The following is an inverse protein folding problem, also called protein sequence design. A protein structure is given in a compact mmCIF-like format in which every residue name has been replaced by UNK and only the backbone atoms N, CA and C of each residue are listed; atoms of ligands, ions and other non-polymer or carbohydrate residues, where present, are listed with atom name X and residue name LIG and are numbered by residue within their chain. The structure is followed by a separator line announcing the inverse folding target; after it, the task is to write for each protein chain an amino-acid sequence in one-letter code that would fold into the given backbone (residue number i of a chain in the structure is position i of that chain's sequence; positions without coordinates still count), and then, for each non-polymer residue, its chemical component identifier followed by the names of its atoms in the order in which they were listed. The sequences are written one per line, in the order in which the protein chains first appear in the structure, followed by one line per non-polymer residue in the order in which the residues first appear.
data_IF_248947659528
#
_entry.id   IF_248947659528
#
_cell.length_a   1.000
_cell.length_b   1.000
_cell.length_c   1.000
_cell.angle_alpha   90.00
_cell.angle_beta   90.00
_cell.angle_gamma   90.00
#
_symmetry.space_group_name_H-M   'P 1'
#
loop_
_entity.id
_entity.type
_entity.pdbx_description
1 polymer ?
#
# COMPACT_ATOMS: atom_id res chain seq x y z
N UNK A 1 25.95 8.41 -9.04
CA UNK A 1 25.39 7.42 -10.26
C UNK A 1 24.67 8.07 -11.28
N UNK A 2 25.14 8.59 -12.30
CA UNK A 2 23.80 9.43 -12.95
C UNK A 2 22.99 8.43 -14.01
N UNK A 3 22.37 7.51 -13.57
CA UNK A 3 21.57 6.42 -14.22
C UNK A 3 19.94 6.61 -14.59
N UNK A 4 19.80 6.85 -15.75
CA UNK A 4 18.50 7.39 -15.56
C UNK A 4 17.37 6.07 -15.74
N UNK A 5 16.95 5.63 -14.22
CA UNK A 5 16.28 4.76 -13.91
C UNK A 5 14.32 5.52 -14.43
N UNK A 6 13.89 4.66 -15.22
CA UNK A 6 12.34 5.12 -15.21
C UNK A 6 11.73 4.24 -15.58
N UNK A 7 10.25 4.28 -14.86
CA UNK A 7 8.97 3.34 -14.36
C UNK A 7 8.24 3.10 -16.24
N UNK A 8 7.74 2.10 -16.55
CA UNK A 8 7.20 1.78 -17.80
C UNK A 8 5.85 0.64 -16.94
N UNK A 9 5.23 0.85 -17.79
CA UNK A 9 3.59 0.01 -17.40
C UNK A 9 3.11 -0.52 -18.43
N UNK A 10 2.80 -1.87 -18.15
CA UNK A 10 2.44 -2.84 -19.16
C UNK A 10 1.66 -3.80 -18.39
N UNK A 11 1.32 -5.16 -19.45
CA UNK A 11 0.95 -6.08 -19.20
C UNK A 11 1.15 -6.79 -20.15
N UNK A 12 0.52 -8.32 -19.55
CA UNK A 12 0.84 -9.38 -21.09
C UNK A 12 0.01 -9.23 -22.46
N UNK A 13 -1.44 -8.71 -21.68
CA UNK A 13 -2.07 -8.29 -22.45
C UNK A 13 -1.99 -7.14 -23.46
N UNK A 14 -0.91 -6.36 -23.65
CA UNK A 14 -0.64 -5.35 -24.06
C UNK A 14 0.65 -5.04 -24.60
N UNK A 15 1.34 -6.33 -24.93
CA UNK A 15 2.57 -6.72 -25.00
C UNK A 15 3.30 -5.38 -24.60
N UNK A 16 3.54 -4.98 -22.93
CA UNK A 16 3.92 -4.68 -22.44
C UNK A 16 4.07 -3.20 -22.56
N UNK A 17 3.47 -2.59 -23.25
CA UNK A 17 3.27 -0.66 -23.92
C UNK A 17 2.35 -0.25 -23.60
N UNK A 18 2.00 0.17 -22.49
CA UNK A 18 1.19 0.94 -22.08
C UNK A 18 1.91 2.62 -22.11
N UNK A 19 2.00 2.94 -21.03
CA UNK A 19 3.40 3.92 -21.10
C UNK A 19 4.93 4.21 -20.53
N UNK A 20 5.42 5.07 -20.31
CA UNK A 20 6.75 5.04 -19.80
C UNK A 20 7.19 6.54 -19.39
N UNK A 21 8.14 6.84 -18.85
CA UNK A 21 8.60 8.33 -18.67
C UNK A 21 9.34 8.80 -19.59
N UNK A 22 9.15 9.67 -20.15
CA UNK A 22 10.14 10.68 -20.55
C UNK A 22 11.51 10.54 -20.19
N UNK A 23 12.85 10.83 -21.11
CA UNK A 23 13.99 11.43 -20.59
C UNK A 23 13.94 12.92 -20.00
N UNK A 24 14.23 13.03 -19.56
CA UNK A 24 14.09 14.50 -18.10
C UNK A 24 12.96 14.42 -17.37
N UNK A 25 11.75 13.71 -17.36
CA UNK A 25 10.71 13.38 -17.48
C UNK A 25 10.62 12.38 -16.08
N UNK A 26 11.46 11.87 -15.09
CA UNK A 26 11.15 10.57 -14.42
C UNK A 26 10.38 11.16 -13.11
N UNK A 27 9.38 10.42 -12.94
CA UNK A 27 8.99 11.03 -11.12
C UNK A 27 8.63 9.81 -10.67
N UNK A 28 9.01 9.81 -9.19
CA UNK A 28 8.90 8.65 -8.60
C UNK A 28 7.49 7.92 -8.58
N UNK A 29 6.70 8.77 -8.66
CA UNK A 29 5.16 7.91 -8.15
C UNK A 29 4.29 7.89 -9.26
N UNK A 30 5.13 8.15 -10.62
CA UNK A 30 4.20 7.50 -11.94
C UNK A 30 4.54 7.02 -12.41
N UNK A 31 4.02 5.74 -13.60
CA UNK A 31 4.19 5.12 -14.95
C UNK A 31 4.58 5.86 -16.08
N UNK A 32 4.67 7.03 -15.93
CA UNK A 32 5.39 7.97 -17.49
C UNK A 32 4.26 8.17 -18.16
N UNK A 33 4.10 9.06 -19.32
CA UNK A 33 2.84 9.22 -20.13
C UNK A 33 2.57 8.22 -21.12
N UNK A 34 1.61 8.07 -21.80
CA UNK A 34 1.33 7.08 -22.90
C UNK A 34 1.69 6.87 -24.15
N UNK A 35 2.09 5.85 -24.77
CA UNK A 35 2.89 5.85 -25.67
C UNK A 35 2.33 6.20 -26.58
N UNK A 36 2.82 6.12 -28.24
CA UNK A 36 2.41 6.92 -29.21
C UNK A 36 1.62 5.40 -29.87
N UNK A 37 0.36 6.09 -30.25
CA UNK A 37 -0.51 4.83 -30.74
C UNK A 37 -1.00 4.04 -29.65
N UNK A 38 -1.18 3.79 -28.30
CA UNK A 38 -1.88 3.83 -27.73
C UNK A 38 -2.98 4.79 -26.88
N UNK A 39 -4.10 4.29 -26.67
CA UNK A 39 -5.30 5.46 -26.26
C UNK A 39 -4.91 5.17 -24.81
N UNK A 40 -5.66 5.85 -23.76
CA UNK A 40 -6.51 5.37 -22.51
C UNK A 40 -7.60 5.86 -22.28
N UNK A 41 -8.15 5.29 -21.28
CA UNK A 41 -9.39 5.91 -20.46
C UNK A 41 -9.27 5.72 -19.39
N UNK A 42 -10.20 6.14 -18.56
CA UNK A 42 -10.54 6.26 -16.99
C UNK A 42 -11.99 5.85 -16.63
N UNK A 43 -12.45 5.02 -15.60
CA UNK A 43 -14.06 4.24 -15.75
C UNK A 43 -14.37 5.61 -14.72
N UNK A 44 -15.01 5.87 -14.12
CA UNK A 44 -15.49 6.58 -12.55
C UNK A 44 -14.76 5.92 -11.47
N UNK A 45 -14.63 4.90 -11.58
CA UNK A 45 -13.71 3.84 -10.45
C UNK A 45 -12.47 4.16 -10.65
N UNK A 46 -12.28 4.75 -11.26
CA UNK A 46 -10.56 5.30 -11.74
C UNK A 46 -9.99 3.86 -12.28
N UNK A 47 -10.62 2.52 -12.80
CA UNK A 47 -9.97 1.78 -13.82
C UNK A 47 -9.62 2.21 -15.27
N UNK A 48 -8.38 2.15 -15.36
CA UNK A 48 -7.33 1.90 -16.66
C UNK A 48 -7.73 1.07 -17.48
N UNK A 49 -8.46 1.70 -18.48
CA UNK A 49 -8.81 0.59 -19.91
C UNK A 49 -7.47 1.36 -21.18
N UNK A 50 -6.94 0.71 -21.55
CA UNK A 50 -6.49 0.95 -23.00
C UNK A 50 -6.83 0.18 -24.06
N UNK A 51 -6.34 1.08 -25.37
CA UNK A 51 -6.86 0.31 -26.95
C UNK A 51 -5.38 0.48 -27.54
N UNK A 52 -4.79 -0.57 -28.25
CA UNK A 52 -3.26 -0.47 -28.53
C UNK A 52 -3.12 -1.42 -29.98
N UNK A 53 -2.13 -1.01 -30.79
CA UNK A 53 -2.16 -2.09 -31.81
C UNK A 53 -0.98 -3.42 -31.35
N UNK A 54 -0.80 -3.38 -29.94
CA UNK A 54 -0.24 -4.63 -28.96
C UNK A 54 -1.64 -5.07 -28.33
N UNK A 55 -2.56 -4.53 -28.61
CA UNK A 55 -3.61 -5.82 -27.67
C UNK A 55 -3.70 -7.25 -28.29
N UNK A 56 -3.72 -8.15 -27.18
CA UNK A 56 -3.75 -9.59 -27.43
C UNK A 56 -4.77 -9.79 -28.37
N UNK A 57 -5.36 -10.57 -28.84
CA UNK A 57 -6.35 -11.64 -29.44
C UNK A 57 -6.97 -12.22 -28.65
N UNK A 58 -6.77 -12.96 -27.86
CA UNK A 58 -8.07 -13.92 -27.15
C UNK A 58 -7.00 -14.42 -26.22
N UNK A 59 -7.93 -14.84 -24.91
CA UNK A 59 -7.18 -15.91 -23.90
C UNK A 59 -7.50 -17.28 -24.69
N UNK A 60 -6.42 -18.65 -24.27
CA UNK A 60 -6.56 -19.53 -25.29
C UNK A 60 -7.28 -20.57 -25.06
N UNK A 61 -8.72 -21.05 -25.82
CA UNK A 61 -9.81 -21.88 -25.09
C UNK A 61 -10.82 -21.15 -24.52
N UNK A 62 -10.65 -19.36 -24.22
CA UNK A 62 -11.38 -19.11 -23.18
C UNK A 62 -12.15 -17.88 -23.61
N UNK A 63 -12.85 -17.87 -24.10
CA UNK A 63 -13.73 -17.00 -24.94
C UNK A 63 -14.44 -16.04 -23.59
N UNK A 64 -15.11 -16.69 -22.78
CA UNK A 64 -15.98 -15.62 -21.73
C UNK A 64 -14.89 -14.72 -21.31
N UNK A 65 -13.66 -14.74 -20.43
CA UNK A 65 -12.83 -14.17 -19.84
C UNK A 65 -12.18 -13.32 -21.36
N UNK A 66 -12.09 -13.62 -22.33
CA UNK A 66 -11.47 -12.47 -23.46
C UNK A 66 -12.78 -11.45 -23.90
N UNK A 67 -13.81 -11.50 -23.16
CA UNK A 67 -14.95 -10.69 -23.86
C UNK A 67 -15.25 -9.93 -22.45
N UNK A 68 -14.70 -10.37 -20.96
CA UNK A 68 -15.18 -9.93 -20.31
C UNK A 68 -13.99 -8.91 -19.80
N UNK A 69 -12.84 -9.42 -20.33
CA UNK A 69 -11.49 -8.28 -20.20
C UNK A 69 -11.32 -6.96 -21.66
N UNK A 70 -11.81 -7.76 -22.65
CA UNK A 70 -11.51 -7.14 -23.89
C UNK A 70 -13.11 -6.95 -24.74
N UNK A 71 -13.27 -5.30 -25.05
CA UNK A 71 -14.79 -5.12 -25.30
C UNK A 71 -14.66 -5.24 -26.46
N UNK A 72 -15.71 -4.90 -27.70
CA UNK A 72 -15.78 -5.04 -29.26
C UNK A 72 -15.27 -4.12 -30.31
N UNK A 73 -14.96 -2.76 -29.07
CA UNK A 73 -13.96 -1.99 -29.61
C UNK A 73 -12.64 -1.85 -29.54
N UNK A 74 -12.36 -2.83 -28.79
CA UNK A 74 -10.32 -3.58 -28.33
C UNK A 74 -10.26 -2.23 -27.39
N UNK A 75 -11.38 -2.11 -26.22
CA UNK A 75 -10.51 -1.40 -25.34
C UNK A 75 -10.32 -2.71 -24.34
N UNK A 76 -9.28 -2.70 -23.40
CA UNK A 76 -9.26 -3.38 -22.40
C UNK A 76 -8.99 -2.86 -21.09
N UNK A 77 -10.04 -3.78 -20.22
CA UNK A 77 -10.02 -3.82 -18.77
C UNK A 77 -8.59 -4.02 -18.31
N UNK A 78 -7.81 -3.26 -17.10
CA UNK A 78 -6.32 -3.50 -17.02
C UNK A 78 -6.69 -3.96 -15.66
N UNK A 79 -8.03 -4.18 -14.70
CA UNK A 79 -8.13 -4.22 -13.65
C UNK A 79 -7.17 -3.14 -12.44
N UNK A 80 -6.54 -2.47 -12.92
CA UNK A 80 -5.55 -1.48 -12.39
C UNK A 80 -6.52 -0.14 -12.60
N UNK A 81 -6.47 0.47 -11.07
CA UNK A 81 -6.67 1.95 -11.00
C UNK A 81 -5.63 2.70 -11.06
N UNK A 82 -5.82 4.03 -11.77
CA UNK A 82 -4.81 5.25 -11.60
C UNK A 82 -5.63 6.71 -11.83
N UNK A 83 -4.85 7.16 -12.14
CA UNK A 83 -5.42 8.64 -12.42
C UNK A 83 -4.19 9.60 -13.11
N UNK A 84 -4.39 10.80 -13.84
CA UNK A 84 -3.46 11.18 -14.22
C UNK A 84 -2.99 12.37 -13.57
N UNK A 85 -1.78 12.99 -13.41
CA UNK A 85 -1.11 13.85 -12.73
C UNK A 85 -1.37 15.49 -13.70
N UNK A 86 -0.91 16.60 -13.55
CA UNK A 86 -0.84 17.77 -13.79
C UNK A 86 -0.19 17.60 -15.14
N UNK A 87 1.13 16.93 -15.37
CA UNK A 87 1.98 16.78 -16.70
C UNK A 87 1.58 15.89 -17.36
N UNK A 88 0.36 14.80 -17.21
CA UNK A 88 -0.20 14.60 -18.15
C UNK A 88 0.89 12.87 -18.08
N UNK A 89 0.80 12.52 -16.68
CA UNK A 89 1.46 11.12 -16.25
C UNK A 89 0.92 10.57 -16.09
N UNK A 90 0.79 9.27 -16.39
CA UNK A 90 -0.55 8.18 -15.43
C UNK A 90 0.20 7.56 -14.02
N UNK A 91 -0.15 7.73 -13.19
CA UNK A 91 -0.24 7.28 -11.43
C UNK A 91 -1.09 5.74 -11.58
N UNK A 92 -0.37 4.61 -11.33
CA UNK A 92 -1.18 3.70 -11.24
C UNK A 92 -1.09 3.11 -9.59
N UNK A 93 -2.23 3.06 -9.13
CA UNK A 93 -2.50 3.52 -6.70
C UNK A 93 -2.28 2.14 -6.91
N UNK A 94 -3.41 1.18 -7.47
CA UNK A 94 -3.78 -0.25 -6.56
C UNK A 94 -4.47 -1.41 -7.79
N UNK A 95 -5.02 -2.02 -7.59
CA UNK A 95 -6.49 -2.96 -8.51
C UNK A 95 -7.53 -2.26 -8.22
N UNK A 96 -8.31 -2.48 -9.19
CA UNK A 96 -9.36 -1.09 -9.30
C UNK A 96 -10.33 -1.94 -8.24
N UNK A 97 -10.74 -3.27 -8.12
CA UNK A 97 -11.42 -3.87 -6.79
C UNK A 97 -10.88 -3.39 -5.55
N UNK A 98 -9.83 -3.09 -5.27
CA UNK A 98 -9.13 -2.98 -4.00
C UNK A 98 -9.02 -1.16 -3.83
N UNK A 99 -9.24 -0.71 -4.73
CA UNK A 99 -9.55 0.84 -4.34
C UNK A 99 -11.13 1.18 -3.53
N UNK A 100 -10.77 1.55 -2.00
CA UNK A 100 -11.83 1.66 -1.29
C UNK A 100 -12.18 3.78 -1.42
N UNK A 101 -12.80 4.46 -0.30
CA UNK A 101 -13.44 5.38 -0.60
C UNK A 101 -13.45 6.05 1.29
N UNK A 102 -12.67 6.86 1.04
CA UNK A 102 -13.32 7.35 2.76
C UNK A 102 -14.15 7.78 2.96
N UNK A 103 -14.76 8.44 4.39
CA UNK A 103 -16.28 8.72 4.36
C UNK A 103 -16.35 9.73 3.80
N UNK A 104 -15.44 10.76 3.39
CA UNK A 104 -15.51 12.04 2.69
C UNK A 104 -15.72 12.18 1.40
N UNK A 105 -14.99 10.66 0.53
CA UNK A 105 -15.29 10.15 -0.63
C UNK A 105 -13.97 10.30 -1.05
N UNK A 106 -12.83 10.57 -0.46
CA UNK A 106 -11.17 10.88 -0.53
C UNK A 106 -11.41 9.01 -0.85
N UNK A 107 -10.08 9.21 -2.09
CA UNK A 107 -9.90 8.08 -2.73
C UNK A 107 -8.85 6.54 -1.49
N UNK A 108 -8.84 6.07 -0.88
CA UNK A 108 -8.31 4.85 -0.13
C UNK A 108 -7.62 3.84 -0.69
N UNK A 109 -6.20 4.05 -1.51
CA UNK A 109 -5.82 3.19 -2.12
C UNK A 109 -4.74 2.43 -1.16
N UNK A 110 -5.42 1.24 -0.76
CA UNK A 110 -4.40 0.57 0.70
C UNK A 110 -3.05 0.30 0.08
N UNK A 111 -2.95 -0.54 -1.40
CA UNK A 111 -1.28 -0.58 -1.75
C UNK A 111 -0.22 -0.06 -1.47
N UNK A 112 -0.95 1.73 -2.55
CA UNK A 112 -0.75 2.80 -2.75
C UNK A 112 0.55 3.29 -1.48
N UNK A 113 -0.15 3.35 -0.36
CA UNK A 113 0.26 3.44 0.87
C UNK A 113 1.19 2.72 1.50
N UNK A 114 0.47 1.13 1.68
CA UNK A 114 1.75 0.36 2.12
C UNK A 114 2.82 0.08 0.97
N UNK A 115 2.74 0.26 -0.16
CA UNK A 115 4.49 0.62 -0.84
C UNK A 115 5.30 1.57 -0.37
N UNK A 116 4.50 2.46 0.02
CA UNK A 116 5.34 3.96 0.23
C UNK A 116 5.87 3.51 1.76
N UNK A 117 5.39 3.52 2.47
CA UNK A 117 5.24 2.78 4.16
C UNK A 117 6.89 1.70 3.97
N UNK A 118 6.84 0.60 2.75
CA UNK A 118 7.89 -0.31 2.13
C UNK A 118 9.18 -0.14 1.49
N UNK A 119 9.01 1.76 1.42
CA UNK A 119 10.38 2.30 0.85
C UNK A 119 10.99 2.70 1.63
N UNK A 120 10.70 2.60 2.91
CA UNK A 120 11.64 3.00 4.03
C UNK A 120 12.25 1.64 4.41
N UNK A 121 13.47 1.53 4.78
CA UNK A 121 14.15 0.32 5.06
C UNK A 121 14.16 -0.48 6.92
N UNK A 122 13.30 0.43 7.28
CA UNK A 122 12.82 -0.06 8.89
C UNK A 122 11.51 -1.29 8.35
N UNK A 123 10.63 -1.03 7.11
CA UNK A 123 9.69 -1.23 7.32
C UNK A 123 9.16 -2.73 6.78
N UNK A 124 8.98 -3.87 6.91
CA UNK A 124 9.07 -4.67 6.07
C UNK A 124 7.72 -5.06 5.21
N UNK A 125 6.94 -5.18 6.49
CA UNK A 125 5.58 -5.09 6.01
C UNK A 125 4.06 -3.88 5.65
N UNK A 126 3.71 -3.69 4.93
CA UNK A 126 2.32 -2.82 6.31
C UNK A 126 0.84 -3.13 5.62
N UNK A 127 -0.02 -2.95 6.85
CA UNK A 127 -1.23 -3.43 6.15
C UNK A 127 -2.24 -2.25 6.40
N UNK A 128 -2.92 -1.32 5.60
CA UNK A 128 -3.97 -0.13 5.62
C UNK A 128 -5.41 -0.73 5.38
N UNK A 129 -6.33 0.26 6.71
CA UNK A 129 -7.51 -0.14 6.63
C UNK A 129 -7.97 1.43 6.16
N UNK A 130 -9.08 2.18 5.43
CA UNK A 130 -9.44 3.05 5.04
C UNK A 130 -10.86 3.11 4.56
N UNK A 131 -11.09 2.22 3.83
CA UNK A 131 -12.39 2.07 3.18
C UNK A 131 -13.25 2.17 4.24
N UNK A 132 -14.43 3.21 3.99
CA UNK A 132 -15.59 3.54 4.54
C UNK A 132 -15.18 4.09 5.95
N UNK A 133 -14.14 4.84 6.34
CA UNK A 133 -13.26 5.15 7.59
C UNK A 133 -13.29 6.90 7.55
N UNK A 134 -13.16 7.21 8.09
CA UNK A 134 -12.48 8.89 8.60
C UNK A 134 -11.18 9.19 7.99
N UNK A 135 -10.61 8.79 8.45
CA UNK A 135 -8.90 8.12 8.40
C UNK A 135 -8.42 7.01 8.00
N UNK A 136 -7.04 6.39 7.62
CA UNK A 136 -6.17 5.72 7.37
C UNK A 136 -5.93 5.18 8.41
N UNK A 137 -5.90 3.73 9.23
CA UNK A 137 -5.30 3.71 10.30
C UNK A 137 -3.90 2.13 9.52
N UNK A 138 -3.22 1.56 10.09
CA UNK A 138 -2.17 1.02 9.22
C UNK A 138 -1.20 -0.39 11.05
N UNK A 139 -1.43 -1.51 10.36
CA UNK A 139 -0.60 -2.20 10.67
C UNK A 139 1.09 -2.26 10.16
N UNK A 140 1.99 -1.88 11.17
CA UNK A 140 3.14 -2.09 10.50
C UNK A 140 4.48 -3.10 11.12
N UNK A 141 4.97 -4.37 10.50
CA UNK A 141 5.79 -4.92 10.49
C UNK A 141 7.25 -4.11 10.37
N UNK A 142 8.14 -4.18 11.42
CA UNK A 142 9.24 -3.53 11.47
C UNK A 142 10.44 -4.53 10.47
N UNK A 143 11.43 -4.56 9.73
CA UNK A 143 12.26 -5.39 9.35
C UNK A 143 12.75 -5.43 10.48
N UNK A 144 13.66 -6.59 10.78
CA UNK A 144 14.31 -7.06 12.13
C UNK A 144 15.64 -6.66 11.67
N UNK A 145 16.35 -7.38 10.86
CA UNK A 145 17.92 -6.51 10.55
C UNK A 145 18.02 -5.46 10.08
N UNK A 146 17.12 -4.18 9.99
CA UNK A 146 17.44 -3.59 9.59
C UNK A 146 17.18 -2.09 11.06
N UNK A 147 16.34 -2.24 11.69
CA UNK A 147 15.70 -2.13 13.13
C UNK A 147 17.09 -2.26 14.23
N UNK A 148 17.08 -3.60 13.95
CA UNK A 148 17.90 -4.19 14.89
C UNK A 148 19.09 -3.94 14.98
N UNK A 149 19.79 -3.57 13.39
CA UNK A 149 21.44 -2.95 13.40
C UNK A 149 20.91 -1.08 13.73
N UNK A 150 19.87 -0.40 12.90
CA UNK A 150 19.58 0.61 14.29
C UNK A 150 19.74 1.22 15.69
N UNK A 151 19.52 -0.32 16.01
CA UNK A 151 18.92 0.11 17.49
C UNK A 151 20.60 -0.53 18.28
N UNK A 152 21.18 -1.40 17.84
CA UNK A 152 23.08 -1.67 17.84
C UNK A 152 24.06 -0.47 17.85
N UNK A 153 23.40 0.09 17.06
CA UNK A 153 24.42 1.61 17.04
C UNK A 153 23.67 3.03 17.81
N UNK A 154 22.86 2.42 18.66
CA UNK A 154 22.35 3.29 19.54
C UNK A 154 22.21 2.55 20.98
N UNK A 155 23.26 1.49 21.47
CA UNK A 155 22.97 0.71 22.22
C UNK A 155 21.71 0.74 22.93
N UNK A 156 20.70 0.25 22.19
CA UNK A 156 19.63 -0.19 22.46
C UNK A 156 19.27 -1.68 22.59
N UNK A 157 19.47 -2.69 23.75
CA UNK A 157 19.18 -3.96 24.10
C UNK A 157 17.80 -4.06 23.87
N UNK A 158 17.98 -5.59 22.93
CA UNK A 158 16.82 -6.11 22.43
C UNK A 158 16.70 -7.47 23.19
N UNK A 159 15.47 -8.54 23.07
CA UNK A 159 16.08 -9.53 23.13
C UNK A 159 15.39 -10.65 21.86
N UNK A 160 14.44 -9.81 21.06
CA UNK A 160 14.00 -10.52 20.00
C UNK A 160 12.76 -9.54 19.45
N UNK A 161 12.46 -9.74 18.50
CA UNK A 161 11.21 -9.13 17.70
C UNK A 161 10.32 -8.75 17.97
N UNK A 162 9.66 -9.50 19.18
CA UNK A 162 8.93 -9.06 20.05
C UNK A 162 8.83 -7.66 21.02
N UNK A 163 9.96 -7.72 21.41
CA UNK A 163 10.68 -6.67 22.00
C UNK A 163 11.28 -5.60 21.72
N UNK A 164 11.70 -6.12 20.56
CA UNK A 164 12.40 -4.95 19.47
C UNK A 164 11.55 -3.80 19.31
N UNK A 165 10.29 -4.11 18.33
CA UNK A 165 8.87 -3.77 18.11
C UNK A 165 8.26 -2.60 19.27
N UNK A 166 8.13 -3.45 20.60
CA UNK A 166 7.27 -2.89 21.13
C UNK A 166 8.15 -1.63 22.29
N UNK A 167 9.63 -1.33 21.50
CA UNK A 167 10.10 -0.19 22.12
C UNK A 167 9.93 1.27 21.35
N UNK A 168 9.62 2.08 22.89
CA UNK A 168 8.95 3.49 22.34
C UNK A 168 9.76 4.14 20.94
N UNK A 169 11.75 3.86 21.20
CA UNK A 169 12.36 4.58 20.44
C UNK A 169 12.44 4.20 18.87
N UNK A 170 11.64 2.62 18.72
CA UNK A 170 11.01 1.89 17.48
C UNK A 170 9.73 2.56 16.92
N UNK A 171 8.97 2.81 17.81
CA UNK A 171 7.53 3.77 17.14
C UNK A 171 8.31 4.94 16.95
N UNK A 172 8.83 5.56 17.68
CA UNK A 172 9.55 6.90 17.19
C UNK A 172 10.26 6.77 15.96
N UNK A 173 11.00 5.90 15.61
CA UNK A 173 11.85 5.98 13.95
C UNK A 173 10.50 5.69 12.95
N UNK A 174 9.46 4.85 13.38
CA UNK A 174 8.20 4.73 12.44
C UNK A 174 7.06 5.71 12.34
N UNK A 175 7.38 6.47 13.60
CA UNK A 175 6.52 7.61 13.57
C UNK A 175 6.72 8.67 12.02
N UNK A 176 8.53 8.88 12.12
CA UNK A 176 9.45 9.55 11.07
C UNK A 176 8.63 9.34 9.94
N UNK A 177 8.72 8.14 9.76
CA UNK A 177 8.49 7.39 8.13
C UNK A 177 7.10 7.60 7.98
N UNK A 178 6.04 7.22 8.76
CA UNK A 178 4.73 7.61 8.54
C UNK A 178 4.60 8.76 8.68
N UNK A 179 4.70 9.66 9.15
CA UNK A 179 4.67 11.41 8.87
C UNK A 179 5.09 11.61 7.51
N UNK A 180 5.97 11.09 6.97
CA UNK A 180 6.85 11.71 5.29
C UNK A 180 6.00 11.26 4.27
N UNK A 181 5.06 9.76 4.46
CA UNK A 181 4.23 9.02 4.17
C UNK A 181 3.16 9.99 3.84
N UNK A 182 2.21 10.53 4.86
CA UNK A 182 1.25 11.54 5.33
C UNK A 182 1.78 12.87 4.45
N UNK A 183 3.26 13.16 4.94
CA UNK A 183 3.36 14.81 3.80
C UNK A 183 3.51 14.15 1.92
N UNK A 184 3.06 13.32 1.77
CA UNK A 184 3.62 12.64 0.37
C UNK A 184 2.11 13.08 0.06
N UNK A 185 1.34 12.03 0.68
CA UNK A 185 -0.47 12.32 0.52
C UNK A 185 -1.22 13.45 0.63
N UNK A 186 -0.19 14.11 1.23
CA UNK A 186 -1.16 15.68 1.39
C UNK A 186 -0.42 16.42 0.23
N UNK A 187 0.48 16.22 -0.65
CA UNK A 187 0.56 16.79 -2.36
C UNK A 187 -0.59 16.20 -2.89
N UNK A 188 -1.43 15.18 -2.76
CA UNK A 188 -2.08 14.34 -4.01
C UNK A 188 -3.31 14.69 -3.38
N UNK A 189 -4.08 15.60 -4.55
CA UNK A 189 -5.44 15.85 -4.30
C UNK A 189 -6.46 14.81 -4.41
N UNK A 190 -6.43 13.71 -4.66
CA UNK A 190 -6.62 12.68 -4.76
C UNK A 190 -7.07 11.50 -3.36
N UNK A 191 -5.71 11.69 -2.77
CA UNK A 191 -5.32 11.07 -2.07
C UNK A 191 -5.12 11.72 -0.37
N UNK A 192 -5.24 13.09 -0.30
CA UNK A 192 -4.74 13.48 0.75
C UNK A 192 -5.49 13.14 2.20
N UNK A 193 -6.83 12.86 1.86
CA UNK A 193 -7.68 12.63 3.16
C UNK A 193 -7.62 11.34 3.64
N UNK A 194 -6.77 10.28 2.71
CA UNK A 194 -6.61 9.00 2.92
C UNK A 194 -5.14 9.34 4.05
N UNK A 195 -4.88 10.14 4.56
CA UNK A 195 -3.53 10.07 5.36
C UNK A 195 -3.71 9.05 6.54
N UNK A 196 -2.36 8.68 6.91
CA UNK A 196 -2.60 7.44 8.25
C UNK A 196 -2.83 8.66 9.38
N UNK A 197 -3.93 8.46 10.43
CA UNK A 197 -3.95 8.66 11.64
C UNK A 197 -3.90 8.43 12.36
N UNK A 198 -3.67 6.41 12.94
CA UNK A 198 -3.59 5.66 14.06
C UNK A 198 -2.98 4.43 13.21
N UNK A 199 -1.68 4.38 14.01
CA UNK A 199 -1.07 2.74 13.44
C UNK A 199 -0.42 2.21 14.79
N UNK A 200 -0.09 0.88 14.59
CA UNK A 200 0.36 0.25 15.54
C UNK A 200 1.81 -0.93 15.12
N UNK A 201 2.77 -0.85 15.53
CA UNK A 201 3.87 -2.25 15.25
C UNK A 201 3.43 -3.40 16.05
N UNK A 202 3.52 -4.39 14.84
CA UNK A 202 2.66 -5.92 14.67
C UNK A 202 4.30 -6.16 15.46
N UNK A 203 3.47 -7.30 16.75
CA UNK A 203 4.43 -7.86 17.62
C UNK A 203 5.22 -9.09 16.76
N UNK A 204 4.76 -9.44 15.66
CA UNK A 204 5.76 -10.53 15.02
C UNK A 204 5.35 -10.47 13.43
N UNK A 205 6.31 -10.76 12.35
CA UNK A 205 6.03 -10.76 11.22
C UNK A 205 4.70 -11.61 10.54
N UNK A 206 4.60 -10.69 9.52
CA UNK A 206 3.39 -11.47 9.05
C UNK A 206 4.06 -12.55 7.80
N UNK A 207 2.91 -14.18 8.34
CA UNK A 207 3.59 -15.21 7.82
C UNK A 207 3.01 -15.90 6.74
N UNK A 208 3.28 -16.74 5.74
CA UNK A 208 2.59 -18.06 4.84
C UNK A 208 2.05 -18.62 5.48
N UNK A 209 2.70 -19.53 6.61
CA UNK A 209 2.61 -20.42 6.71
C UNK A 209 1.51 -20.52 7.90
N UNK A 210 1.39 -19.13 8.16
CA UNK A 210 0.44 -18.55 9.33
C UNK A 210 -1.16 -18.39 8.16
N UNK A 211 -1.02 -18.14 7.19
CA UNK A 211 -2.01 -18.00 5.79
C UNK A 211 -2.23 -16.21 5.93
N UNK A 212 -1.36 -15.54 6.38
CA UNK A 212 -1.28 -14.29 6.71
C UNK A 212 -0.35 -13.62 5.15
N UNK A 213 0.26 -13.93 4.70
CA UNK A 213 0.53 -14.03 3.30
C UNK A 213 0.26 -15.51 2.68
N UNK A 214 1.10 -15.01 0.68
CA UNK A 214 0.79 -15.62 -0.33
C UNK A 214 2.46 -16.27 -0.34
N UNK A 215 2.53 -17.60 -0.28
CA UNK A 215 4.29 -17.51 -0.90
C UNK A 215 5.29 -16.29 -1.53
N UNK A 216 4.46 -15.74 -2.51
CA UNK A 216 5.27 -14.76 -2.71
C UNK A 216 4.77 -13.23 -2.28
N UNK A 217 4.72 -13.64 -0.93
CA UNK A 217 4.86 -11.99 0.48
C UNK A 217 3.53 -11.62 -0.13
N UNK A 218 2.28 -11.59 -1.13
CA UNK A 218 1.11 -10.57 -1.02
C UNK A 218 0.33 -10.75 0.30
N UNK A 219 -0.45 -10.30 0.64
CA UNK A 219 -1.39 -9.88 2.23
C UNK A 219 -2.52 -10.69 1.73
N UNK A 220 -2.80 -11.44 2.44
CA UNK A 220 -4.20 -11.78 2.92
C UNK A 220 -5.45 -11.21 3.04
N UNK A 221 -5.64 -9.76 2.89
CA UNK A 221 -6.52 -8.95 3.56
C UNK A 221 -7.50 -9.63 4.54
N UNK A 222 -8.38 -10.57 3.44
CA UNK A 222 -9.57 -11.24 4.64
C UNK A 222 -8.73 -12.10 5.71
N UNK A 223 -7.81 -12.79 5.56
CA UNK A 223 -7.17 -13.28 7.25
C UNK A 223 -6.40 -12.61 7.76
N UNK A 224 -6.08 -11.30 7.17
CA UNK A 224 -5.75 -10.35 8.40
C UNK A 224 -7.33 -9.38 8.74
N UNK A 225 -8.04 -9.22 8.50
CA UNK A 225 -9.03 -8.94 8.71
C UNK A 225 -9.67 -9.72 9.81
N UNK A 226 -9.56 -11.13 9.87
CA UNK A 226 -10.22 -11.69 10.92
C UNK A 226 -9.92 -12.09 11.67
N UNK A 227 -8.15 -12.72 11.61
CA UNK A 227 -7.32 -12.74 12.31
C UNK A 227 -7.06 -11.59 13.71
N UNK A 228 -6.91 -10.08 12.64
CA UNK A 228 -6.29 -9.32 13.93
C UNK A 228 -7.79 -8.14 14.15
N UNK A 229 -8.76 -8.94 14.05
CA UNK A 229 -10.43 -8.01 14.29
C UNK A 229 -10.26 -6.84 15.55
N UNK A 230 -9.56 -7.67 16.48
CA UNK A 230 -9.42 -6.80 17.60
C UNK A 230 -8.42 -5.47 17.42
N UNK A 231 -7.27 -5.88 17.16
CA UNK A 231 -6.13 -4.75 17.01
C UNK A 231 -6.81 -3.88 15.51
N UNK A 232 -7.75 -4.36 14.36
CA UNK A 232 -8.54 -2.95 13.39
C UNK A 232 -9.39 -2.50 14.85
N UNK A 233 -10.65 -3.07 15.32
CA UNK A 233 -11.17 -2.33 16.56
C UNK A 233 -10.52 -1.68 17.47
N UNK A 234 -9.53 -1.60 17.77
CA UNK A 234 -8.78 -0.77 18.55
C UNK A 234 -7.75 0.76 17.85
N UNK A 235 -7.89 -0.08 16.77
CA UNK A 235 -7.40 1.23 16.01
C UNK A 235 -8.27 2.27 15.77
N UNK A 236 -9.69 1.70 15.97
CA UNK A 236 -11.00 2.39 15.16
C UNK A 236 -11.58 3.28 16.36
N UNK A 237 -10.93 2.88 17.60
CA UNK A 237 -11.47 3.94 18.84
C UNK A 237 -10.92 4.68 18.92
N UNK A 238 -10.78 5.24 19.15
CA UNK A 238 -10.01 7.29 19.31
C UNK A 238 -9.76 7.19 20.50
N UNK A 239 -9.87 6.59 21.60
CA UNK A 239 -9.78 6.97 23.06
C UNK A 239 -8.36 5.56 23.80
N UNK A 240 -8.47 4.40 22.78
CA UNK A 240 -7.37 3.42 22.66
C UNK A 240 -6.52 4.05 22.58
N UNK A 241 -5.09 3.22 23.25
CA UNK A 241 -4.24 3.59 23.26
C UNK A 241 -2.70 2.25 23.01
N UNK A 242 -3.84 1.27 23.93
CA UNK A 242 -2.54 0.30 23.61
C UNK A 242 -4.21 -1.09 23.45
N UNK A 243 -3.41 -2.25 23.09
CA UNK A 243 -4.01 -3.35 22.78
C UNK A 243 -3.49 -4.91 23.11
N UNK A 244 -3.95 -5.69 23.70
CA UNK A 244 -3.79 -6.91 23.81
C UNK A 244 -4.26 -8.12 23.16
N UNK A 245 -2.94 -8.45 22.53
CA UNK A 245 -3.41 -9.92 21.61
C UNK A 245 -2.82 -10.96 22.23
N UNK A 246 -3.21 -12.35 21.97
CA UNK A 246 -2.27 -13.82 21.98
C UNK A 246 -2.50 -14.04 20.43
N UNK A 247 -1.70 -14.71 20.19
CA UNK A 247 -0.97 -14.82 18.49
C UNK A 247 -0.12 -16.32 19.14
N UNK A 248 -1.08 -17.13 18.41
CA UNK A 248 0.05 -18.50 17.59
C UNK A 248 1.18 -17.99 16.67
N UNK A 249 2.48 -18.58 17.17
CA UNK A 249 3.70 -18.05 16.41
C UNK A 249 4.13 -19.44 16.32
N UNK A 250 4.75 -20.10 14.88
CA UNK A 250 5.85 -21.05 14.56
C UNK A 250 6.87 -20.46 15.16
N UNK A 251 7.46 -21.35 15.90
CA UNK A 251 8.84 -20.85 15.82
C UNK A 251 10.42 -21.61 15.12
N UNK A 252 11.04 -21.35 14.80
CA UNK A 252 12.28 -21.48 13.22
C UNK A 252 12.15 -23.16 14.02
N UNK A 253 12.11 -23.67 15.20
CA UNK A 253 12.62 -25.18 15.00
C UNK A 253 11.54 -26.35 15.32
N UNK A 254 9.93 -25.25 14.89
CA UNK A 254 8.70 -26.03 14.29
C UNK A 254 7.70 -26.12 15.06
N UNK A 255 8.30 -25.63 16.83
CA UNK A 255 7.41 -25.50 17.80
C UNK A 255 5.94 -24.36 17.48
N UNK A 256 5.21 -24.59 17.81
CA UNK A 256 3.93 -23.52 18.07
C UNK A 256 4.40 -23.17 19.89
N UNK A 257 4.02 -22.07 19.82
CA UNK A 257 3.81 -21.26 21.25
C UNK A 257 2.70 -20.09 20.71
N UNK A 258 1.89 -19.50 22.49
CA UNK A 258 1.75 -18.81 22.04
C UNK A 258 2.98 -17.43 22.43
N UNK A 259 2.50 -16.71 22.02
CA UNK A 259 2.94 -14.90 22.40
C UNK A 259 1.61 -13.99 22.86
N UNK A 260 2.09 -13.57 24.02
CA UNK A 260 1.09 -12.79 24.68
C UNK A 260 1.66 -10.99 23.84
N UNK A 261 1.48 -10.49 23.81
CA UNK A 261 2.21 -8.72 23.40
C UNK A 261 0.82 -7.36 24.04
N UNK A 262 1.23 -6.93 24.26
CA UNK A 262 0.12 -5.12 24.48
C UNK A 262 0.74 -4.20 23.62
N UNK A 263 -0.10 -4.10 22.32
CA UNK A 263 0.29 -3.16 21.54
C UNK A 263 0.32 -1.90 21.71
N UNK A 264 1.17 -1.22 21.58
CA UNK A 264 1.31 0.36 21.53
C UNK A 264 0.61 1.21 20.53
N UNK A 265 -0.78 1.68 20.22
CA UNK A 265 -1.80 2.38 19.32
C UNK A 265 -1.13 4.37 19.51
N UNK A 266 -0.31 4.41 18.25
CA UNK A 266 -0.24 6.05 17.81
C UNK A 266 -0.46 6.89 17.32
N UNK A 267 -0.80 7.93 17.22
CA UNK A 267 -1.35 8.76 16.43
C UNK A 267 -0.03 9.65 15.88
N UNK A 268 -0.26 9.71 14.57
CA UNK A 268 0.41 10.23 13.63
C UNK A 268 -0.60 12.19 12.71
N UNK A 269 0.28 12.69 13.09
CA UNK A 269 0.04 14.18 12.43
C UNK A 269 -0.48 14.03 11.21
N UNK A 270 -1.34 14.71 10.63
CA UNK A 270 -2.58 14.55 8.93
C UNK A 270 -1.94 16.12 9.43
N UNK A 271 -1.66 16.49 7.95
CA UNK A 271 -1.46 17.66 7.53
C UNK A 271 -2.52 17.94 6.85
N UNK A 272 -3.17 19.02 7.04
CA UNK A 272 -4.11 19.62 6.37
C UNK A 272 -3.87 19.91 4.69
N UNK A 273 -4.03 19.20 3.99
CA UNK A 273 -4.25 19.46 2.69
C UNK A 273 -4.87 20.85 2.13
N UNK A 274 -4.19 22.11 1.16
CA UNK A 274 -4.05 23.15 0.92
C UNK A 274 -5.82 23.63 -0.22
N UNK A 275 -6.11 21.64 -0.82
CA UNK A 275 -6.76 22.18 -1.76
C UNK A 275 -8.28 22.26 -1.64
N UNK A 276 -8.65 22.50 -0.25
CA UNK A 276 -10.51 22.90 -0.02
C UNK A 276 -10.69 24.43 -0.05
N UNK A 277 -9.89 24.75 -0.45
CA UNK A 277 -10.09 26.19 -0.21
C UNK A 277 -10.53 27.27 -1.56
N UNK A 278 -11.40 26.69 -2.34
CA UNK A 278 -12.16 26.90 -3.82
C UNK A 278 -13.05 26.26 -3.67
N UNK A 279 -14.11 26.59 -2.95
CA UNK A 279 -15.64 26.23 -2.81
C UNK A 279 -16.24 27.03 -1.83
N UNK A 280 -16.38 27.90 -2.27
CA UNK A 280 -17.69 28.95 -1.36
C UNK A 280 -17.62 30.13 -2.17
#
# INVERSE_FOLDING_TARGET
MGINIKQLYGQTEATVFISAQPDGEVKSDTVGKVFPGVELRLADNNEVFYRSPGVFHSYYKNPESTADTKDAEGWVATGDAGFFDDDGHLKIIDRAKDVGRMTDGTMFAPKYIENKLKFFPFIKEAVTFGDGKDYASAFICIDIEAVGNWAERRNLAYSGYTDLSARDEVYDLLQECVESVNADLARDEKLSGSQIKRYLLLHKELDADDGELTRTRKVRRRIIAEKYAVLITALDDPQQTHCEIDSQMTFEDGRIGNVHADLQIRESARIKSHVHNLAA
#
